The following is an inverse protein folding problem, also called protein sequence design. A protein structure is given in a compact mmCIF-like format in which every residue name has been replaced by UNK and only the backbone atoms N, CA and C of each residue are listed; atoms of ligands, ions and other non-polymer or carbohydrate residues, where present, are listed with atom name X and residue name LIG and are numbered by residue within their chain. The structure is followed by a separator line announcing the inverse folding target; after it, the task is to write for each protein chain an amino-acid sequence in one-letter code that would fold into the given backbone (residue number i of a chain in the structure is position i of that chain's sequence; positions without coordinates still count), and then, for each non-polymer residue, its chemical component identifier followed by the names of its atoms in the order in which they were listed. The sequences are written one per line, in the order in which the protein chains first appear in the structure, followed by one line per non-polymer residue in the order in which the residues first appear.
data_IF_104220694420
#
_entry.id   IF_104220694420
#
_cell.length_a   1.000
_cell.length_b   1.000
_cell.length_c   1.000
_cell.angle_alpha   90.00
_cell.angle_beta   90.00
_cell.angle_gamma   90.00
#
_symmetry.space_group_name_H-M   'P 1'
#
loop_
_entity.id
_entity.type
_entity.pdbx_description
1 polymer ?
#
# COMPACT_ATOMS: atom_id res chain seq x y z
N UNK A 1 36.19 3.72 7.94
CA UNK A 1 34.31 4.04 8.37
C UNK A 1 33.82 2.69 9.04
N UNK A 2 34.01 1.45 8.92
CA UNK A 2 33.02 0.37 8.83
C UNK A 2 33.72 -0.11 10.43
N UNK A 3 34.86 0.44 10.91
CA UNK A 3 35.48 0.30 12.49
C UNK A 3 35.17 1.07 12.91
N UNK A 4 34.93 2.49 13.03
CA UNK A 4 34.22 3.58 13.64
C UNK A 4 32.71 2.98 14.07
N UNK A 5 32.00 2.65 12.91
CA UNK A 5 30.18 2.82 13.14
C UNK A 5 29.96 1.16 13.92
N UNK A 6 31.12 0.21 13.69
CA UNK A 6 30.89 -0.77 14.73
C UNK A 6 31.77 -0.54 16.58
N UNK A 7 31.89 -0.19 16.38
CA UNK A 7 32.50 0.33 17.95
C UNK A 7 31.52 0.81 18.85
N UNK A 8 31.09 0.42 19.97
CA UNK A 8 30.13 0.49 21.02
C UNK A 8 30.88 2.20 21.61
N UNK A 9 29.06 2.58 21.80
CA UNK A 9 29.27 3.90 22.40
C UNK A 9 27.73 4.20 23.22
N UNK A 10 27.76 5.16 24.34
CA UNK A 10 26.41 5.55 24.87
C UNK A 10 25.52 5.76 23.65
N UNK A 11 24.73 5.05 23.84
CA UNK A 11 23.03 5.83 22.82
C UNK A 11 21.77 6.28 23.03
N UNK A 12 21.23 6.89 23.09
CA UNK A 12 19.80 7.15 23.29
C UNK A 12 18.96 6.64 22.46
N UNK A 13 17.96 6.00 23.21
CA UNK A 13 17.27 5.02 22.18
C UNK A 13 15.71 5.19 22.58
N UNK A 14 15.06 4.83 21.62
CA UNK A 14 13.53 5.08 21.73
C UNK A 14 13.00 3.52 22.70
N UNK A 15 12.37 3.67 23.82
CA UNK A 15 11.48 2.51 24.20
C UNK A 15 10.77 2.55 24.78
N UNK A 16 9.79 1.89 24.22
CA UNK A 16 8.46 2.36 25.07
C UNK A 16 8.49 1.39 26.87
N UNK A 17 9.42 0.92 27.30
CA UNK A 17 10.21 0.69 28.87
C UNK A 17 10.77 2.21 29.50
N UNK A 18 10.92 2.91 29.01
CA UNK A 18 11.98 3.96 29.09
C UNK A 18 11.52 5.38 29.04
N UNK A 19 12.06 5.66 30.47
CA UNK A 19 11.32 7.00 31.09
C UNK A 19 11.68 7.93 30.06
N UNK A 20 10.53 8.54 29.64
CA UNK A 20 10.01 9.97 28.63
C UNK A 20 10.38 8.99 27.49
N UNK A 21 10.00 7.51 26.64
CA UNK A 21 10.10 7.15 26.36
C UNK A 21 11.77 6.31 25.78
N UNK A 22 12.18 6.92 26.13
CA UNK A 22 14.41 6.64 25.97
C UNK A 22 14.67 6.14 26.80
N UNK A 23 15.98 4.55 26.24
CA UNK A 23 16.96 4.42 27.40
C UNK A 23 18.20 4.83 26.79
N UNK A 24 18.91 4.64 27.76
CA UNK A 24 20.07 4.84 27.50
C UNK A 24 21.12 2.92 27.43
N UNK A 25 21.91 2.91 26.11
CA UNK A 25 22.45 1.44 26.28
C UNK A 25 23.91 2.22 25.74
N UNK A 26 24.74 1.06 25.85
CA UNK A 26 26.51 0.99 25.21
C UNK A 26 25.95 0.00 23.86
N UNK A 27 26.38 0.26 23.02
CA UNK A 27 26.28 -0.53 21.55
C UNK A 27 27.07 0.22 19.94
N UNK A 28 26.88 -0.22 19.35
CA UNK A 28 27.49 0.38 17.86
C UNK A 28 26.55 0.97 17.01
N UNK A 29 27.10 2.11 16.21
CA UNK A 29 25.50 2.67 15.54
C UNK A 29 25.19 1.92 14.26
N UNK A 30 25.62 0.65 14.28
CA UNK A 30 24.47 -0.35 13.46
C UNK A 30 24.33 -0.72 13.87
N UNK A 31 24.39 -1.68 15.42
CA UNK A 31 23.46 -2.21 16.22
C UNK A 31 22.01 -0.92 16.59
N UNK A 32 22.56 -0.03 16.92
CA UNK A 32 21.47 1.29 17.40
C UNK A 32 20.19 1.37 16.05
N UNK A 33 20.98 1.47 14.95
CA UNK A 33 20.67 1.46 14.02
C UNK A 33 19.45 0.26 13.82
N UNK A 34 20.10 -0.87 13.40
CA UNK A 34 19.26 -2.36 13.74
C UNK A 34 17.68 -2.41 14.69
N UNK A 35 18.47 -2.00 15.84
CA UNK A 35 17.29 -1.81 17.05
C UNK A 35 16.02 -0.73 16.49
N UNK A 36 16.47 0.40 16.07
CA UNK A 36 15.53 1.56 15.53
C UNK A 36 14.47 0.56 14.82
N UNK A 37 15.18 0.06 13.57
CA UNK A 37 14.52 -0.42 12.19
C UNK A 37 13.80 -1.82 12.94
N UNK A 38 13.46 -2.36 13.85
CA UNK A 38 12.62 -2.88 14.48
C UNK A 38 11.13 -2.64 14.81
N UNK A 39 11.04 -1.05 15.01
CA UNK A 39 9.78 -0.77 15.84
C UNK A 39 9.10 -0.18 14.56
N UNK A 40 7.61 -0.78 14.48
CA UNK A 40 6.19 -0.72 13.65
C UNK A 40 6.14 1.08 13.76
N UNK A 41 6.18 1.72 12.33
CA UNK A 41 5.69 3.05 12.78
C UNK A 41 4.30 3.02 11.83
N UNK A 42 3.12 3.95 12.37
CA UNK A 42 1.64 4.38 11.77
C UNK A 42 1.12 5.65 12.31
N UNK A 43 0.74 5.79 11.38
CA UNK A 43 -0.25 6.87 11.40
C UNK A 43 -1.89 6.95 11.94
N UNK A 44 -2.09 7.80 12.72
CA UNK A 44 -3.27 7.60 12.96
C UNK A 44 -4.40 8.88 12.69
N UNK A 45 -5.63 8.89 12.12
CA UNK A 45 -6.58 9.90 12.06
C UNK A 45 -8.12 9.35 12.09
N UNK A 46 -8.25 10.44 12.85
CA UNK A 46 -10.29 10.42 13.60
C UNK A 46 -10.74 11.49 12.88
N UNK A 47 -11.79 11.28 12.17
CA UNK A 47 -12.80 12.50 11.57
C UNK A 47 -14.32 12.54 11.82
N UNK A 48 -14.91 13.81 12.09
CA UNK A 48 -16.19 13.28 11.75
C UNK A 48 -16.72 13.37 10.27
N UNK A 49 -17.28 12.45 10.29
CA UNK A 49 -17.82 12.16 8.66
C UNK A 49 -19.05 13.50 8.19
N UNK A 50 -19.44 13.86 8.81
CA UNK A 50 -20.92 14.62 8.83
C UNK A 50 -19.89 16.38 8.40
N UNK A 51 -18.89 17.34 8.96
CA UNK A 51 -18.25 17.85 9.01
C UNK A 51 -16.76 17.94 9.01
N UNK A 52 -16.33 17.04 8.80
CA UNK A 52 -14.65 16.62 8.02
C UNK A 52 -13.66 17.41 9.29
N UNK A 53 -13.94 17.83 10.26
CA UNK A 53 -13.61 17.86 11.33
C UNK A 53 -12.43 16.64 11.77
N UNK A 54 -11.16 16.74 11.79
CA UNK A 54 -10.03 15.95 12.44
C UNK A 54 -10.35 16.19 14.15
N UNK A 55 -10.66 14.99 14.89
CA UNK A 55 -10.55 15.00 16.15
C UNK A 55 -9.52 14.56 16.79
N UNK A 56 -8.66 13.61 16.10
CA UNK A 56 -7.61 13.41 16.26
C UNK A 56 -6.36 13.17 15.31
N UNK A 57 -5.44 13.29 15.70
CA UNK A 57 -4.20 13.03 14.48
C UNK A 57 -3.13 12.38 15.19
N UNK A 58 -2.27 11.55 14.95
CA UNK A 58 -1.07 10.65 15.57
C UNK A 58 0.08 10.76 14.22
N UNK A 59 0.60 11.29 13.87
CA UNK A 59 1.48 11.19 12.57
C UNK A 59 2.17 9.90 13.07
N UNK A 60 2.81 9.47 14.02
CA UNK A 60 4.11 8.56 14.21
C UNK A 60 3.82 8.37 15.83
N UNK A 61 4.55 7.06 15.91
CA UNK A 61 4.47 6.34 17.63
C UNK A 61 5.53 7.37 18.79
N UNK A 62 6.10 8.44 17.66
CA UNK A 62 6.96 9.17 19.06
C UNK A 62 7.44 10.54 17.75
N UNK A 63 7.31 11.35 18.05
CA UNK A 63 7.56 12.57 17.10
C UNK A 63 8.96 12.89 17.29
N UNK A 64 9.36 13.22 18.60
CA UNK A 64 10.84 13.47 18.97
C UNK A 64 11.95 12.60 19.07
N UNK A 65 11.72 11.44 18.57
CA UNK A 65 12.57 10.32 17.84
C UNK A 65 12.65 10.14 16.29
N UNK A 66 11.52 10.16 15.76
CA UNK A 66 10.85 9.90 14.41
C UNK A 66 9.91 10.82 13.81
N UNK A 67 10.34 12.14 13.20
CA UNK A 67 10.15 13.27 12.61
C UNK A 67 9.69 13.32 11.26
N UNK A 68 8.79 12.21 11.22
CA UNK A 68 7.60 11.73 10.05
C UNK A 68 6.62 11.31 9.93
N UNK A 69 5.89 12.20 9.23
CA UNK A 69 3.94 12.38 9.23
C UNK A 69 3.81 10.97 8.34
N UNK A 70 3.55 9.66 8.74
CA UNK A 70 2.51 8.69 8.36
C UNK A 70 1.72 9.01 7.70
N UNK A 71 0.73 9.74 8.10
CA UNK A 71 -0.38 10.16 8.04
C UNK A 71 -0.45 10.93 6.30
N UNK A 72 0.28 11.69 6.16
CA UNK A 72 0.78 12.36 5.07
C UNK A 72 1.44 11.72 4.51
N UNK A 73 2.87 11.38 4.57
CA UNK A 73 3.74 10.42 3.58
C UNK A 73 2.88 9.28 2.48
N UNK A 74 3.26 9.56 1.37
CA UNK A 74 2.88 8.70 0.16
C UNK A 74 3.30 7.29 0.49
N UNK A 75 2.15 6.40 0.33
CA UNK A 75 2.49 4.69 0.71
C UNK A 75 2.24 4.12 -0.89
N UNK A 76 2.60 2.68 -0.71
CA UNK A 76 2.39 2.29 -1.55
C UNK A 76 0.81 1.61 -1.01
N UNK A 77 0.03 1.71 -1.92
CA UNK A 77 -1.78 1.76 -1.06
C UNK A 77 -1.87 0.02 -1.33
N UNK A 78 -1.47 -0.89 -2.22
CA UNK A 78 -1.33 -2.42 -2.32
C UNK A 78 -2.99 -2.49 -2.46
N UNK A 79 -3.80 -3.89 -1.95
CA UNK A 79 -4.93 -3.89 -2.27
C UNK A 79 -6.21 -3.10 -1.77
N UNK A 80 -5.68 -1.60 -1.37
CA UNK A 80 -6.72 -1.32 -0.97
C UNK A 80 -7.08 -0.30 -2.13
N UNK A 81 -6.39 -0.30 -3.10
CA UNK A 81 -6.31 0.46 -4.60
C UNK A 81 -7.31 0.07 -5.47
N UNK A 82 -7.86 -1.07 -5.44
CA UNK A 82 -8.92 -2.15 -5.92
C UNK A 82 -10.11 -1.39 -5.65
N UNK A 83 -10.56 -0.47 -5.08
CA UNK A 83 -11.50 0.87 -4.54
C UNK A 83 -12.15 0.99 -5.74
N UNK A 84 -10.60 1.87 -6.19
CA UNK A 84 -10.98 2.66 -7.23
C UNK A 84 -11.33 1.95 -8.64
N UNK A 85 -10.52 0.63 -8.32
CA UNK A 85 -11.50 -0.38 -9.80
C UNK A 85 -12.73 -0.77 -10.30
N UNK A 86 -12.77 -1.28 -8.67
CA UNK A 86 -14.65 -1.80 -9.03
C UNK A 86 -15.32 -0.62 -8.87
N UNK A 87 -15.20 0.90 -8.53
CA UNK A 87 -16.15 1.39 -8.44
C UNK A 87 -15.99 2.12 -9.53
N UNK A 88 -15.12 2.49 -10.79
CA UNK A 88 -14.82 2.73 -12.30
C UNK A 88 -15.94 1.66 -12.68
N UNK A 89 -15.51 0.40 -12.74
CA UNK A 89 -16.84 -1.00 -13.21
C UNK A 89 -18.11 -0.42 -12.82
N UNK A 90 -18.43 -0.04 -12.04
CA UNK A 90 -19.87 0.30 -11.32
C UNK A 90 -20.22 1.68 -11.95
N UNK A 91 -19.56 2.86 -12.08
CA UNK A 91 -19.92 3.58 -12.75
C UNK A 91 -20.08 3.44 -14.26
N UNK A 92 -19.52 2.47 -14.86
CA UNK A 92 -19.61 1.92 -16.71
C UNK A 92 -20.96 0.94 -16.28
N UNK A 93 -21.54 0.74 -15.61
CA UNK A 93 -22.46 -0.14 -15.89
C UNK A 93 -22.52 -1.89 -14.90
N UNK A 94 -21.24 -1.77 -14.64
CA UNK A 94 -21.10 -3.82 -14.23
C UNK A 94 -21.64 -3.70 -12.73
N UNK A 95 -22.42 -5.05 -12.89
CA UNK A 95 -23.40 -4.99 -11.74
C UNK A 95 -22.55 -6.01 -10.64
N UNK A 96 -21.97 -5.84 -9.82
CA UNK A 96 -20.98 -6.33 -8.77
C UNK A 96 -21.52 -7.95 -8.64
N UNK A 97 -23.11 -8.32 -7.96
CA UNK A 97 -23.64 -9.55 -8.26
C UNK A 97 -23.65 -10.05 -9.22
N UNK A 98 -23.66 -9.47 -10.87
CA UNK A 98 -24.03 -10.63 -12.16
C UNK A 98 -22.79 -10.50 -12.71
N UNK A 99 -21.72 -9.33 -12.67
CA UNK A 99 -20.78 -9.82 -13.90
C UNK A 99 -19.95 -10.66 -12.76
N UNK A 100 -19.38 -11.09 -14.04
CA UNK A 100 -17.84 -12.32 -13.57
C UNK A 100 -16.98 -12.00 -14.76
N UNK A 101 -15.46 -12.37 -13.74
CA UNK A 101 -14.72 -12.95 -14.74
C UNK A 101 -13.98 -13.91 -13.94
N UNK A 102 -13.25 -14.51 -15.26
CA UNK A 102 -12.35 -16.05 -14.27
C UNK A 102 -10.92 -15.30 -13.73
N UNK A 103 -11.31 -16.53 -12.51
CA UNK A 103 -9.96 -16.35 -11.76
C UNK A 103 -8.83 -17.35 -12.49
N UNK A 104 -8.21 -17.04 -13.33
CA UNK A 104 -6.89 -17.87 -14.10
C UNK A 104 -5.90 -17.19 -14.07
N UNK A 105 -4.71 -18.00 -14.89
CA UNK A 105 -3.79 -17.65 -15.71
C UNK A 105 -4.05 -16.02 -16.38
N UNK A 106 -3.14 -15.05 -16.32
CA UNK A 106 -3.45 -13.89 -17.05
C UNK A 106 -1.73 -13.97 -16.91
N UNK A 107 -0.94 -12.84 -18.44
CA UNK A 107 0.30 -12.26 -18.49
C UNK A 107 0.31 -10.73 -19.43
N UNK A 108 0.89 -9.94 -19.29
CA UNK A 108 0.87 -8.87 -20.44
C UNK A 108 2.25 -7.92 -20.44
N UNK A 109 2.53 -7.89 -21.66
CA UNK A 109 3.55 -7.44 -21.77
C UNK A 109 3.89 -5.61 -21.32
N UNK A 110 5.18 -5.91 -20.30
CA UNK A 110 5.27 -4.33 -19.77
C UNK A 110 6.78 -4.10 -20.26
N UNK A 111 6.72 -3.10 -20.05
CA UNK A 111 8.17 -2.74 -19.90
C UNK A 111 8.76 -2.05 -18.19
N UNK A 112 9.70 -2.68 -18.20
CA UNK A 112 10.78 -2.39 -16.75
C UNK A 112 11.57 -1.56 -16.62
N UNK A 113 11.66 -0.73 -15.39
CA UNK A 113 12.45 -0.11 -14.54
C UNK A 113 13.74 0.46 -15.91
N UNK A 114 14.39 -0.17 -16.71
CA UNK A 114 15.52 0.24 -17.32
C UNK A 114 14.80 0.06 -18.82
N UNK A 115 13.88 0.14 -19.24
CA UNK A 115 12.81 0.19 -20.42
C UNK A 115 12.79 -1.07 -21.34
N UNK A 116 13.09 -2.16 -20.97
CA UNK A 116 13.36 -2.69 -21.56
C UNK A 116 11.66 -3.92 -21.59
N UNK A 117 11.60 -4.70 -22.66
CA UNK A 117 10.47 -5.67 -22.68
C UNK A 117 10.27 -6.34 -21.55
N UNK A 118 9.30 -6.81 -21.01
CA UNK A 118 9.19 -7.75 -19.52
C UNK A 118 7.78 -8.39 -19.76
N UNK A 119 8.03 -9.04 -19.30
CA UNK A 119 6.87 -10.03 -19.15
C UNK A 119 6.02 -10.04 -17.40
N UNK A 120 5.04 -9.48 -17.93
CA UNK A 120 4.32 -9.01 -16.10
C UNK A 120 3.42 -10.01 -16.11
N UNK A 121 3.51 -11.37 -14.29
CA UNK A 121 2.09 -12.09 -14.48
C UNK A 121 2.03 -11.81 -12.59
N UNK A 122 0.90 -11.23 -12.58
CA UNK A 122 0.25 -11.36 -11.03
C UNK A 122 -0.13 -12.61 -10.76
N UNK A 123 -0.09 -12.88 -9.51
CA UNK A 123 -0.59 -14.09 -8.81
C UNK A 123 -1.21 -13.78 -7.65
N UNK A 124 -2.68 -14.57 -7.11
CA UNK A 124 -3.50 -14.49 -6.24
C UNK A 124 -2.26 -14.53 -4.94
N UNK A 125 -2.87 -14.03 -3.61
CA UNK A 125 -1.63 -13.61 -2.19
C UNK A 125 -1.50 -15.28 -1.92
N UNK A 126 -2.63 -16.10 -2.27
CA UNK A 126 -2.03 -17.80 -1.84
C UNK A 126 -1.78 -18.94 -2.95
N UNK A 127 -1.15 -17.77 -4.32
CA UNK A 127 -0.07 -18.35 -5.35
C UNK A 127 -1.06 -19.03 -5.84
N UNK A 128 -2.49 -19.58 -5.91
CA UNK A 128 -3.23 -20.57 -6.95
C UNK A 128 -4.37 -19.53 -7.67
N UNK A 129 -4.92 -20.32 -8.44
CA UNK A 129 -6.08 -19.67 -9.37
C UNK A 129 -7.68 -21.04 -9.35
N UNK A 130 -8.25 -20.45 -9.18
CA UNK A 130 -10.06 -21.19 -9.00
C UNK A 130 -9.81 -21.86 -10.00
N UNK A 131 -9.63 -21.18 -11.08
CA UNK A 131 -10.63 -21.23 -12.56
C UNK A 131 -11.59 -21.23 -12.89
N UNK A 132 -12.50 -20.78 -11.86
CA UNK A 132 -13.62 -20.22 -12.07
C UNK A 132 -14.01 -18.92 -12.18
N UNK A 133 -15.29 -19.03 -12.56
CA UNK A 133 -16.28 -17.74 -12.96
C UNK A 133 -16.58 -16.86 -11.81
N UNK A 134 -16.01 -15.82 -11.13
CA UNK A 134 -16.13 -15.41 -9.88
C UNK A 134 -16.85 -13.94 -9.80
N UNK A 135 -18.37 -13.68 -9.25
CA UNK A 135 -19.10 -12.76 -9.11
C UNK A 135 -18.13 -11.58 -8.69
N UNK A 136 -18.05 -10.08 -9.11
CA UNK A 136 -17.07 -9.28 -8.39
C UNK A 136 -16.90 -8.86 -6.98
N UNK A 137 -18.65 -8.97 -6.78
CA UNK A 137 -18.73 -8.74 -4.96
C UNK A 137 -17.95 -9.72 -4.50
N UNK A 138 -17.83 -11.49 -4.69
CA UNK A 138 -17.25 -12.32 -3.63
C UNK A 138 -15.26 -12.10 -4.19
N UNK A 139 -15.61 -11.28 -5.76
CA UNK A 139 -13.96 -11.41 -5.73
C UNK A 139 -13.04 -9.96 -5.58
N UNK A 140 -14.04 -8.98 -4.97
CA UNK A 140 -13.71 -8.08 -3.94
C UNK A 140 -13.44 -8.46 -2.84
N UNK A 141 -14.43 -9.00 -2.23
CA UNK A 141 -14.12 -9.41 -0.71
C UNK A 141 -13.27 -10.38 -0.57
N UNK A 142 -12.82 -11.44 -1.42
CA UNK A 142 -11.46 -11.41 -1.48
C UNK A 142 -10.27 -11.46 -1.47
N UNK A 143 -10.38 -10.03 -2.49
CA UNK A 143 -9.29 -9.49 -2.62
C UNK A 143 -8.52 -9.86 -4.16
N UNK A 144 -9.66 -10.85 -4.93
CA UNK A 144 -8.79 -11.61 -6.19
C UNK A 144 -7.91 -10.46 -6.51
N UNK A 145 -6.49 -10.95 -6.89
CA UNK A 145 -5.40 -10.14 -7.82
C UNK A 145 -6.29 -10.20 -9.09
N UNK A 146 -6.00 -11.41 -9.87
CA UNK A 146 -6.64 -11.86 -11.20
C UNK A 146 -7.84 -10.99 -12.12
N UNK A 147 -8.63 -11.36 -11.30
CA UNK A 147 -10.25 -10.61 -11.08
C UNK A 147 -10.06 -8.93 -11.42
N UNK A 148 -9.19 -8.73 -10.42
CA UNK A 148 -8.92 -6.80 -10.27
C UNK A 148 -7.68 -6.56 -11.66
N UNK A 149 -6.81 -7.16 -12.06
CA UNK A 149 -5.70 -6.66 -13.27
C UNK A 149 -7.04 -7.04 -14.31
N UNK A 150 -7.57 -7.81 -14.45
CA UNK A 150 -8.33 -8.07 -15.38
C UNK A 150 -9.46 -6.90 -15.69
N UNK A 151 -10.06 -6.96 -14.67
CA UNK A 151 -11.46 -5.60 -13.94
C UNK A 151 -10.78 -4.35 -14.86
N UNK A 152 -9.78 -3.97 -14.19
CA UNK A 152 -8.57 -2.52 -14.18
C UNK A 152 -8.21 -2.33 -16.16
N UNK A 153 -7.99 -3.72 -16.70
CA UNK A 153 -7.85 -3.97 -18.13
C UNK A 153 -9.35 -3.36 -18.92
N UNK A 154 -10.43 -4.05 -18.43
CA UNK A 154 -11.59 -4.01 -19.00
C UNK A 154 -12.32 -2.63 -18.66
N UNK A 155 -12.11 -2.04 -17.75
CA UNK A 155 -12.79 -0.91 -17.46
C UNK A 155 -11.60 0.52 -18.09
N UNK A 156 -10.66 -0.12 -18.44
CA UNK A 156 -9.59 1.24 -18.48
C UNK A 156 -9.16 1.77 -17.68
N UNK A 157 -7.23 1.24 -17.03
CA UNK A 157 -6.29 2.51 -16.65
C UNK A 157 -6.64 3.90 -16.27
N UNK A 158 -6.78 4.49 -17.59
CA UNK A 158 -7.03 5.95 -17.80
C UNK A 158 -7.99 6.16 -16.54
N UNK A 159 -9.42 5.65 -16.81
CA UNK A 159 -10.60 5.65 -16.34
C UNK A 159 -10.79 5.23 -14.53
N UNK A 160 -9.57 4.52 -14.21
CA UNK A 160 -9.45 4.20 -12.53
C UNK A 160 -8.42 5.07 -12.25
N UNK A 161 -7.55 5.97 -12.90
CA UNK A 161 -7.06 7.07 -12.61
C UNK A 161 -8.18 8.12 -12.67
N UNK A 162 -8.59 8.27 -13.47
CA UNK A 162 -9.64 9.81 -13.37
C UNK A 162 -10.65 9.48 -11.73
N UNK A 163 -11.28 8.06 -11.69
CA UNK A 163 -11.98 7.93 -10.75
C UNK A 163 -11.34 8.37 -9.48
N UNK A 164 -10.06 7.78 -9.40
CA UNK A 164 -9.75 7.84 -7.97
C UNK A 164 -8.91 9.42 -7.98
N UNK A 165 -8.98 9.90 -8.66
CA UNK A 165 -8.83 11.93 -8.60
C UNK A 165 -9.91 12.36 -8.39
N UNK A 166 -11.31 11.80 -8.76
CA UNK A 166 -12.46 12.17 -8.78
C UNK A 166 -12.82 12.28 -7.17
N UNK A 167 -11.95 10.86 -7.04
CA UNK A 167 -12.57 10.72 -5.28
C UNK A 167 -11.62 11.56 -4.14
N UNK A 168 -10.30 12.37 -4.51
CA UNK A 168 -9.66 12.75 -4.18
C UNK A 168 -8.01 12.63 -4.09
N UNK A 169 -7.61 11.29 -4.48
CA UNK A 169 -6.61 10.76 -5.05
C UNK A 169 -5.71 12.23 -5.53
N UNK A 170 -4.79 13.03 -4.83
CA UNK A 170 -3.94 14.00 -5.40
C UNK A 170 -2.58 13.46 -5.65
N UNK A 171 -2.11 12.67 -5.32
CA UNK A 171 -0.77 11.59 -5.85
C UNK A 171 -0.93 11.31 -7.60
N UNK A 172 0.54 11.41 -8.16
CA UNK A 172 0.42 10.88 -9.20
C UNK A 172 0.42 9.38 -9.67
N UNK A 173 -0.66 9.04 -10.37
CA UNK A 173 -0.78 7.93 -10.80
C UNK A 173 -0.27 7.74 -12.08
N UNK A 174 0.53 6.33 -12.19
CA UNK A 174 1.16 5.61 -13.02
C UNK A 174 0.03 5.14 -14.04
N UNK A 175 0.07 5.51 -15.18
CA UNK A 175 -0.58 4.17 -16.62
C UNK A 175 -0.59 2.83 -16.56
N UNK A 176 -0.22 2.20 -15.52
CA UNK A 176 0.48 0.56 -15.62
C UNK A 176 -0.61 -0.30 -15.20
N UNK A 177 0.12 -1.44 -16.39
CA UNK A 177 -1.21 -2.92 -15.72
C UNK A 177 -1.17 -3.38 -14.56
N UNK A 178 -0.11 -3.14 -13.46
CA UNK A 178 -0.31 -3.18 -12.05
C UNK A 178 -0.96 -2.18 -11.33
N UNK A 179 -0.86 -1.06 -11.73
CA UNK A 179 -1.91 -0.28 -11.08
C UNK A 179 -3.10 -1.20 -9.87
N UNK A 180 -4.10 -1.71 -10.49
CA UNK A 180 -5.35 -2.22 -9.81
C UNK A 180 -4.76 -2.89 -8.78
N UNK A 181 -3.39 -3.54 -8.36
CA UNK A 181 -2.55 -4.09 -7.17
C UNK A 181 -2.19 -2.98 -6.44
N UNK A 182 -2.29 -1.76 -6.44
CA UNK A 182 -1.65 -0.70 -6.11
C UNK A 182 -0.04 -0.69 -5.75
#
# INVERSE_FOLDING_TARGET
VMEILNTPHKVKLFSYAGQNLKIEREMSSVDSLRYMLHFMHAGFVAMEPQTGEVKAYVGDVDFNTWQHDNVRATHQPGSTFKLFVYATAMKQGWLPSDARLKDDYIQMNVVDENGKPSVWRPHNANGRFSGANIPLRAAFAQSINTIAVKLGQEVGIPNVIKTAQDMGIKSKLNDAPSLPLG
#
